data_IF_704063124648
#
_entry.id   IF_704063124648
#
_cell.length_a   1.000
_cell.length_b   1.000
_cell.length_c   1.000
_cell.angle_alpha   90.00
_cell.angle_beta   90.00
_cell.angle_gamma   90.00
#
_symmetry.space_group_name_H-M   'P 1'
#
loop_
_entity.id
_entity.type
_entity.pdbx_description
1 polymer ?
#
# COMPACT_ATOMS: atom_id res chain seq x y z
N UNK A 1 75.88 26.36 -50.16
CA UNK A 1 74.58 26.61 -50.24
C UNK A 1 73.76 25.67 -49.43
N UNK A 2 72.56 25.93 -48.60
CA UNK A 2 71.56 25.19 -48.04
C UNK A 2 71.22 24.15 -48.97
N UNK A 3 70.46 23.36 -47.91
CA UNK A 3 69.25 22.91 -46.89
C UNK A 3 69.53 21.83 -45.58
N UNK A 4 68.99 22.63 -44.67
CA UNK A 4 68.89 21.73 -43.57
C UNK A 4 67.32 20.94 -43.53
N UNK A 5 67.96 19.51 -43.11
CA UNK A 5 66.67 18.22 -43.06
C UNK A 5 65.93 19.52 -41.55
N UNK A 6 64.02 19.27 -41.73
CA UNK A 6 63.58 18.88 -40.82
C UNK A 6 62.86 17.92 -40.17
N UNK A 7 62.78 17.12 -38.85
CA UNK A 7 62.26 15.95 -38.81
C UNK A 7 60.88 16.79 -38.50
N UNK A 8 59.97 16.14 -39.23
CA UNK A 8 58.50 16.24 -39.07
C UNK A 8 58.31 15.92 -37.70
N UNK A 9 57.08 17.10 -37.02
CA UNK A 9 56.66 16.50 -35.38
C UNK A 9 55.39 15.90 -35.91
N UNK A 10 54.90 15.05 -35.62
CA UNK A 10 53.77 14.29 -35.76
C UNK A 10 52.97 15.09 -34.68
N UNK A 11 52.41 16.00 -35.00
CA UNK A 11 51.25 16.41 -33.77
C UNK A 11 49.94 15.87 -33.63
N UNK A 12 50.05 14.47 -33.14
CA UNK A 12 48.47 13.91 -32.94
C UNK A 12 47.70 14.88 -32.03
N UNK A 13 46.05 15.44 -33.13
CA UNK A 13 45.44 16.65 -32.64
C UNK A 13 44.64 15.22 -31.77
N UNK A 14 44.00 14.78 -30.71
CA UNK A 14 43.29 14.27 -30.20
C UNK A 14 41.84 15.26 -29.87
N UNK A 15 41.36 15.34 -30.94
CA UNK A 15 39.55 15.96 -30.72
C UNK A 15 38.79 15.33 -29.70
N UNK A 16 39.03 16.11 -28.21
CA UNK A 16 38.42 15.68 -27.79
C UNK A 16 36.56 16.25 -28.62
N UNK A 17 35.65 15.17 -28.27
CA UNK A 17 34.63 15.75 -28.80
C UNK A 17 33.68 15.63 -27.56
N UNK A 18 33.25 16.70 -27.39
CA UNK A 18 32.22 16.96 -26.34
C UNK A 18 30.67 16.45 -27.12
N UNK A 19 30.43 15.31 -26.46
CA UNK A 19 29.09 15.43 -26.72
C UNK A 19 27.92 15.63 -25.34
N UNK A 20 27.45 17.28 -26.08
CA UNK A 20 26.84 17.48 -25.15
C UNK A 20 25.70 16.61 -24.32
N UNK A 21 25.58 16.28 -22.96
CA UNK A 21 24.70 14.92 -22.85
C UNK A 21 23.91 16.13 -22.61
N UNK A 22 22.87 16.09 -23.53
CA UNK A 22 21.47 16.53 -23.57
C UNK A 22 20.49 15.42 -22.38
N UNK A 23 20.66 15.93 -20.98
CA UNK A 23 20.14 15.63 -20.14
C UNK A 23 18.50 15.10 -20.23
N UNK A 24 18.48 14.09 -20.97
CA UNK A 24 17.02 13.46 -20.93
C UNK A 24 16.46 14.13 -19.49
N UNK A 25 15.53 15.34 -19.45
CA UNK A 25 14.53 15.94 -18.22
C UNK A 25 13.29 14.96 -18.62
N UNK A 26 13.72 13.27 -17.80
CA UNK A 26 12.86 12.67 -18.06
C UNK A 26 11.14 13.51 -17.39
N UNK A 27 9.76 13.38 -18.00
CA UNK A 27 8.82 13.37 -17.63
C UNK A 27 8.99 13.61 -15.86
N UNK A 28 8.80 13.88 -15.40
CA UNK A 28 7.97 13.72 -13.67
C UNK A 28 6.55 13.37 -13.82
N UNK A 29 6.41 12.49 -13.78
CA UNK A 29 5.25 11.64 -13.79
C UNK A 29 4.38 12.54 -12.59
N UNK A 30 3.45 13.12 -12.69
CA UNK A 30 2.64 14.03 -11.60
C UNK A 30 2.85 12.41 -10.30
N UNK A 31 3.10 12.56 -9.04
CA UNK A 31 3.66 11.31 -8.53
C UNK A 31 1.87 11.32 -7.41
N UNK A 32 0.81 10.16 -7.14
CA UNK A 32 -0.09 9.93 -6.84
C UNK A 32 0.25 10.16 -5.41
N UNK A 33 -1.13 11.73 -5.06
CA UNK A 33 -1.11 12.18 -3.46
C UNK A 33 -2.16 11.57 -3.07
N UNK A 34 -2.68 11.86 -1.42
CA UNK A 34 -3.92 11.22 -0.89
C UNK A 34 -5.28 12.17 -1.93
N UNK A 35 -4.75 13.48 -2.14
CA UNK A 35 -6.16 13.79 -2.95
C UNK A 35 -6.46 13.08 -4.54
N UNK A 36 -5.66 12.59 -4.74
CA UNK A 36 -5.91 12.06 -6.33
C UNK A 36 -6.60 10.80 -6.19
N UNK A 37 -6.80 9.95 -4.83
CA UNK A 37 -6.62 8.43 -4.13
C UNK A 37 -8.28 8.55 -4.68
N UNK A 38 -8.47 7.49 -4.99
CA UNK A 38 -10.73 7.59 -5.78
C UNK A 38 -10.82 6.10 -5.81
N UNK A 39 -9.85 4.79 -6.18
CA UNK A 39 -10.39 3.78 -6.76
C UNK A 39 -9.10 3.15 -6.38
N UNK A 40 -9.13 1.65 -6.94
CA UNK A 40 -8.26 0.61 -6.81
C UNK A 40 -6.74 0.71 -7.18
N UNK A 41 -6.67 1.45 -8.50
CA UNK A 41 -5.17 1.72 -8.93
C UNK A 41 -5.23 2.91 -8.46
N UNK A 42 -5.53 3.73 -8.24
CA UNK A 42 -4.73 4.99 -7.40
C UNK A 42 -4.70 4.67 -6.24
N UNK A 43 -4.97 4.11 -5.33
CA UNK A 43 -4.82 3.40 -3.46
C UNK A 43 -3.50 2.48 -3.89
N UNK A 44 -3.29 1.42 -4.73
CA UNK A 44 -2.44 0.79 -4.77
C UNK A 44 -0.97 2.02 -5.33
N UNK A 45 -1.40 2.84 -6.51
CA UNK A 45 0.09 3.63 -6.68
C UNK A 45 0.57 4.43 -5.46
N UNK A 46 -0.31 4.98 -4.72
CA UNK A 46 -0.32 5.39 -3.60
C UNK A 46 0.17 5.11 -2.12
N UNK A 47 0.08 3.68 -2.40
CA UNK A 47 0.70 2.42 -1.36
C UNK A 47 2.21 2.41 -1.77
N UNK A 48 1.95 1.81 -3.12
CA UNK A 48 3.42 1.40 -3.79
C UNK A 48 4.83 3.01 -3.52
N UNK A 49 3.87 4.15 -3.73
CA UNK A 49 5.46 5.17 -3.40
C UNK A 49 5.41 5.79 -2.07
N UNK A 50 4.39 5.21 -1.50
CA UNK A 50 4.73 5.15 0.39
C UNK A 50 5.84 4.44 0.65
N UNK A 51 5.45 3.28 0.18
CA UNK A 51 6.84 2.10 0.76
C UNK A 51 7.99 2.27 0.03
N UNK A 52 8.08 2.60 -1.16
CA UNK A 52 9.30 3.01 -1.92
C UNK A 52 10.14 4.47 -1.18
N UNK A 53 9.17 4.86 -1.03
CA UNK A 53 10.14 6.27 -0.06
C UNK A 53 10.44 5.97 1.09
N UNK A 54 9.82 5.26 1.86
CA UNK A 54 9.76 4.66 3.16
C UNK A 54 11.26 3.69 3.32
N UNK A 55 11.67 2.53 2.54
CA UNK A 55 12.97 1.71 1.88
C UNK A 55 13.64 3.23 1.85
N UNK A 56 14.01 4.12 1.07
CA UNK A 56 14.79 5.04 0.50
C UNK A 56 15.22 6.07 1.78
N UNK A 57 14.34 5.79 2.48
CA UNK A 57 14.71 7.24 3.59
C UNK A 57 15.08 6.54 5.11
N UNK A 58 14.43 5.21 5.53
CA UNK A 58 14.33 4.32 6.77
C UNK A 58 14.95 3.47 6.73
N UNK A 59 16.00 3.17 7.38
CA UNK A 59 16.80 1.84 7.60
C UNK A 59 16.54 0.62 8.15
N UNK A 60 15.71 0.66 9.16
CA UNK A 60 14.59 -0.29 10.21
C UNK A 60 13.77 0.75 10.95
N UNK A 61 13.21 -0.15 11.37
CA UNK A 61 11.99 -0.14 11.83
C UNK A 61 11.50 0.48 12.97
N UNK A 62 12.87 0.10 13.98
CA UNK A 62 13.04 1.02 15.31
C UNK A 62 12.84 2.18 15.13
N UNK A 63 13.40 2.68 14.20
CA UNK A 63 13.60 4.73 14.30
C UNK A 63 13.01 4.79 12.90
N UNK A 64 11.70 4.15 12.72
CA UNK A 64 10.71 4.47 11.67
C UNK A 64 9.68 5.65 11.95
N UNK A 65 9.37 5.58 12.99
CA UNK A 65 8.36 6.08 13.90
C UNK A 65 8.57 7.95 13.47
N UNK A 66 9.85 8.32 13.55
CA UNK A 66 9.65 9.71 13.26
C UNK A 66 9.67 10.17 12.42
N UNK A 67 10.17 9.31 11.09
CA UNK A 67 9.96 9.88 9.54
C UNK A 67 8.38 9.84 9.29
N UNK A 68 7.58 8.27 9.66
CA UNK A 68 6.05 8.49 9.11
C UNK A 68 5.25 9.55 10.26
N UNK A 69 5.80 10.27 11.37
CA UNK A 69 4.90 11.12 12.23
C UNK A 69 5.30 12.51 11.61
N UNK A 70 6.62 12.72 10.71
CA UNK A 70 6.91 14.02 9.85
C UNK A 70 6.32 14.14 8.45
N UNK A 71 6.82 13.06 7.92
CA UNK A 71 6.04 12.96 6.70
C UNK A 71 4.97 12.62 6.30
N UNK A 72 4.03 11.50 6.67
CA UNK A 72 2.90 11.34 6.25
C UNK A 72 1.89 11.39 7.23
N UNK A 73 1.84 12.22 8.55
CA UNK A 73 0.68 12.85 9.10
C UNK A 73 0.42 14.20 8.82
N UNK A 74 1.10 15.07 8.30
CA UNK A 74 0.92 16.33 8.05
C UNK A 74 -0.35 16.29 7.04
N UNK A 75 -1.44 17.18 6.96
CA UNK A 75 -2.12 17.41 5.96
C UNK A 75 -1.85 17.87 4.79
N UNK A 76 -1.82 16.93 3.64
CA UNK A 76 -1.06 17.50 2.03
C UNK A 76 -1.59 16.29 1.47
N UNK A 77 -0.15 16.18 1.40
CA UNK A 77 0.45 15.24 0.02
C UNK A 77 0.34 13.92 0.73
N UNK A 78 0.33 13.46 1.83
CA UNK A 78 0.18 11.57 1.81
C UNK A 78 -1.14 11.57 2.93
N UNK A 79 -1.68 12.86 3.39
CA UNK A 79 -3.17 12.45 4.38
C UNK A 79 -3.70 13.87 3.93
N UNK A 80 -4.92 13.52 3.66
CA UNK A 80 -6.32 14.36 3.20
C UNK A 80 -7.13 13.92 3.21
N UNK A 81 -8.44 14.45 4.14
CA UNK A 81 -9.79 13.84 4.42
C UNK A 81 -9.49 12.38 4.87
N UNK A 82 -10.37 11.17 4.13
CA UNK A 82 -10.39 10.23 4.39
C UNK A 82 -9.33 9.43 3.84
N UNK A 83 -8.41 10.00 3.42
CA UNK A 83 -7.26 9.04 2.92
C UNK A 83 -5.63 9.25 3.29
N UNK A 84 -5.22 8.58 3.91
CA UNK A 84 -4.07 8.10 4.98
C UNK A 84 -3.65 6.90 4.88
N UNK A 85 -2.42 7.21 5.24
CA UNK A 85 -1.23 5.55 5.44
C UNK A 85 -1.32 5.06 6.89
N UNK A 86 -1.65 3.74 7.11
CA UNK A 86 -1.13 3.13 8.32
C UNK A 86 0.12 2.44 8.10
N UNK A 87 0.65 1.93 9.60
CA UNK A 87 1.45 0.79 9.16
C UNK A 87 1.57 -0.19 10.54
N UNK A 88 1.36 -0.91 10.08
CA UNK A 88 1.63 -2.34 11.28
C UNK A 88 2.49 -3.55 11.01
N UNK A 89 3.37 -4.07 12.19
CA UNK A 89 3.51 -5.53 12.46
C UNK A 89 3.25 -6.36 11.93
N UNK A 90 3.18 -7.14 11.65
CA UNK A 90 2.80 -8.91 11.31
C UNK A 90 1.97 -9.56 12.33
N UNK A 91 2.07 -9.06 13.55
CA UNK A 91 1.18 -9.47 14.97
C UNK A 91 -0.03 -8.41 14.96
N UNK A 92 -0.24 -7.43 14.09
CA UNK A 92 -1.59 -6.48 13.78
C UNK A 92 -1.20 -5.73 15.02
N UNK A 93 0.04 -5.34 15.32
CA UNK A 93 0.02 -3.99 16.20
C UNK A 93 0.15 -2.57 15.20
N UNK A 94 -0.65 -1.72 15.82
CA UNK A 94 -0.46 -0.31 14.71
C UNK A 94 0.87 0.44 15.38
N UNK A 95 1.27 0.49 14.38
CA UNK A 95 2.70 1.63 14.03
C UNK A 95 2.97 2.83 14.30
N UNK A 96 1.65 2.94 13.36
CA UNK A 96 1.38 4.20 12.90
C UNK A 96 0.29 4.50 12.14
N UNK A 97 -0.44 5.27 12.26
CA UNK A 97 -2.38 5.49 11.65
C UNK A 97 -2.38 7.09 11.40
N UNK A 98 -2.35 7.38 10.30
CA UNK A 98 -2.60 8.87 9.83
C UNK A 98 -3.91 10.10 9.75
N UNK A 99 -4.88 9.37 10.45
CA UNK A 99 -5.86 9.91 10.85
C UNK A 99 -6.29 9.79 12.05
N UNK A 100 -5.61 8.38 13.08
CA UNK A 100 -6.24 8.14 14.91
C UNK A 100 -5.37 7.58 15.18
N UNK A 101 -4.11 8.40 15.83
CA UNK A 101 -3.10 8.08 16.73
C UNK A 101 -4.01 7.04 17.86
N UNK A 102 -4.79 7.39 18.21
CA UNK A 102 -5.32 6.38 19.74
C UNK A 102 -5.34 5.02 19.10
N UNK A 103 -5.18 4.49 17.87
CA UNK A 103 -5.18 2.94 17.75
C UNK A 103 -3.43 2.64 17.53
N UNK A 104 -2.38 3.36 17.48
CA UNK A 104 -1.08 3.29 17.53
C UNK A 104 -0.54 2.32 19.06
N UNK A 105 0.31 1.57 18.84
CA UNK A 105 0.61 0.33 20.04
C UNK A 105 -0.48 -0.69 20.05
N UNK A 106 -1.75 -0.35 19.60
CA UNK A 106 -2.71 -1.49 20.17
C UNK A 106 -3.06 -2.19 19.00
N UNK A 107 -3.38 -3.76 19.58
CA UNK A 107 -3.48 -4.77 18.07
C UNK A 107 -4.61 -5.16 18.07
N UNK A 108 -5.19 -4.92 16.62
CA UNK A 108 -6.39 -5.11 15.76
C UNK A 108 -6.29 -6.37 15.59
N UNK A 109 -5.70 -7.16 15.35
CA UNK A 109 -5.57 -8.34 15.22
C UNK A 109 -6.73 -9.58 14.96
N UNK A 110 -7.17 -9.14 16.39
CA UNK A 110 -8.71 -10.20 16.80
C UNK A 110 -9.86 -9.20 16.73
N UNK A 111 -9.82 -7.70 15.87
CA UNK A 111 -11.06 -7.00 15.90
C UNK A 111 -11.59 -6.95 14.51
N UNK A 112 -12.78 -7.34 14.67
CA UNK A 112 -13.90 -7.70 13.55
C UNK A 112 -14.65 -6.33 12.97
N UNK A 113 -14.95 -6.07 11.88
CA UNK A 113 -16.14 -5.33 11.66
C UNK A 113 -17.42 -5.62 11.93
N UNK A 114 -18.31 -5.15 11.56
CA UNK A 114 -19.93 -5.51 12.17
C UNK A 114 -20.57 -6.55 11.06
N UNK A 115 -19.85 -6.96 9.90
CA UNK A 115 -19.82 -7.83 8.93
C UNK A 115 -18.86 -9.27 9.66
N UNK A 116 -17.68 -9.12 10.59
CA UNK A 116 -17.60 -10.44 11.27
C UNK A 116 -15.81 -10.47 10.48
N UNK A 117 -15.63 -9.32 9.67
CA UNK A 117 -14.57 -9.42 8.72
C UNK A 117 -12.90 -9.31 10.05
N UNK A 118 -12.55 -10.16 10.25
CA UNK A 118 -11.20 -10.04 10.58
C UNK A 118 -10.10 -9.13 9.65
N UNK A 119 -10.25 -7.82 8.99
CA UNK A 119 -9.40 -6.98 8.02
C UNK A 119 -8.27 -7.22 8.23
N UNK A 120 -8.00 -6.77 9.50
CA UNK A 120 -6.65 -6.94 9.84
C UNK A 120 -5.76 -8.21 9.36
N UNK A 121 -5.90 -9.20 9.84
CA UNK A 121 -5.83 -10.67 9.29
C UNK A 121 -5.95 -10.66 7.62
N UNK A 122 -6.94 -10.33 7.13
CA UNK A 122 -6.85 -10.49 5.68
C UNK A 122 -6.01 -9.24 5.00
N UNK A 123 -5.70 -8.36 5.65
CA UNK A 123 -4.55 -7.37 5.31
C UNK A 123 -2.94 -7.82 5.56
N UNK A 124 -2.41 -8.44 6.39
CA UNK A 124 -1.61 -8.87 6.96
C UNK A 124 -1.20 -10.72 5.52
N UNK A 125 -2.26 -11.13 5.38
CA UNK A 125 -2.40 -11.97 4.15
C UNK A 125 -2.29 -11.30 3.64
N UNK A 126 -2.79 -10.39 2.82
CA UNK A 126 -2.68 -9.55 1.49
C UNK A 126 -1.71 -9.40 1.03
N UNK A 127 -0.71 -8.41 2.01
CA UNK A 127 0.63 -8.42 1.91
C UNK A 127 1.64 -8.87 2.06
N UNK A 128 1.71 -10.42 2.81
CA UNK A 128 2.49 -11.19 2.89
C UNK A 128 2.65 -11.90 1.39
N UNK A 129 1.18 -12.11 0.52
CA UNK A 129 1.19 -12.27 -0.68
C UNK A 129 1.79 -11.81 -1.68
N UNK A 130 2.36 -10.62 -1.85
CA UNK A 130 3.00 -9.51 -2.02
C UNK A 130 2.17 -7.98 -2.47
N UNK A 131 1.29 -7.98 -1.34
CA UNK A 131 0.34 -6.65 -1.89
C UNK A 131 -1.25 -7.20 -1.85
N UNK A 132 -1.81 -6.19 -1.91
CA UNK A 132 -3.23 -7.01 -2.31
C UNK A 132 -4.62 -6.23 -1.25
N UNK A 133 -6.18 -6.04 -1.97
CA UNK A 133 -6.73 -5.33 -1.30
C UNK A 133 -7.73 -6.48 -0.53
N UNK A 134 -8.50 -5.68 0.57
CA UNK A 134 -9.37 -6.27 1.41
C UNK A 134 -10.11 -4.99 1.16
N UNK A 135 -12.03 -5.53 1.27
CA UNK A 135 -12.89 -4.85 1.84
C UNK A 135 -13.50 -5.59 3.01
N UNK A 136 -13.73 -4.14 3.72
CA UNK A 136 -13.87 -3.86 5.24
C UNK A 136 -14.94 -2.58 5.43
N UNK A 137 -15.30 -2.91 6.97
CA UNK A 137 -15.92 -1.78 7.31
C UNK A 137 -15.02 -0.81 8.42
N UNK A 138 -14.98 0.19 8.25
CA UNK A 138 -13.89 1.15 9.28
C UNK A 138 -14.46 2.40 9.30
N UNK A 139 -14.33 2.94 10.52
CA UNK A 139 -14.38 4.44 10.84
C UNK A 139 -14.00 5.62 9.65
N UNK A 140 -14.56 6.37 8.58
CA UNK A 140 -14.45 7.73 7.70
C UNK A 140 -14.17 8.84 8.50
N UNK A 141 -13.08 9.16 8.81
CA UNK A 141 -12.94 10.61 8.87
C UNK A 141 -13.85 11.46 8.25
N UNK A 142 -13.92 11.65 7.53
CA UNK A 142 -15.10 12.75 6.67
C UNK A 142 -16.73 12.65 7.79
N UNK A 143 -17.26 11.30 8.17
CA UNK A 143 -18.39 11.22 8.36
C UNK A 143 -18.39 11.32 10.34
N UNK A 144 -19.64 12.04 10.28
CA UNK A 144 -19.69 12.19 11.99
C UNK A 144 -20.31 11.07 12.31
N UNK A 145 -19.67 10.27 13.58
CA UNK A 145 -20.76 9.32 14.02
C UNK A 145 -20.61 7.95 13.33
N UNK A 146 -19.96 7.61 12.81
CA UNK A 146 -19.79 6.25 12.00
C UNK A 146 -18.76 5.34 12.78
N UNK A 147 -18.48 5.76 13.95
CA UNK A 147 -17.26 4.69 14.42
C UNK A 147 -17.61 3.55 15.24
N UNK A 148 -18.68 3.30 15.26
CA UNK A 148 -19.06 2.08 15.94
C UNK A 148 -19.95 1.13 14.47
N UNK A 149 -20.40 2.00 13.47
CA UNK A 149 -20.87 1.35 11.96
C UNK A 149 -20.09 1.10 10.99
N UNK A 150 -18.96 1.88 11.13
CA UNK A 150 -18.50 2.38 9.85
C UNK A 150 -18.58 2.32 8.00
N UNK A 151 -18.29 3.02 8.01
CA UNK A 151 -18.00 3.13 6.62
C UNK A 151 -17.49 1.46 5.59
N UNK A 152 -18.08 1.29 4.50
CA UNK A 152 -17.28 0.50 3.87
C UNK A 152 -15.90 1.02 3.09
N UNK A 153 -14.89 0.35 3.04
CA UNK A 153 -13.78 0.69 2.66
C UNK A 153 -12.71 -0.33 1.85
N UNK A 154 -12.38 0.32 0.81
CA UNK A 154 -11.40 -0.70 -0.07
C UNK A 154 -9.91 -0.37 0.21
N UNK A 155 -9.58 -1.08 1.58
CA UNK A 155 -7.74 -1.43 1.90
C UNK A 155 -6.89 -1.73 0.85
N UNK A 156 -5.91 -0.89 0.45
CA UNK A 156 -4.73 -2.18 0.18
C UNK A 156 -3.40 -1.90 0.53
N UNK A 157 -2.72 -2.86 1.36
CA UNK A 157 -1.30 -2.90 1.91
C UNK A 157 -0.51 -4.28 0.97
N UNK A 158 0.42 -3.66 1.21
CA UNK A 158 2.00 -4.51 1.11
C UNK A 158 3.08 -4.14 2.24
N UNK A 159 3.43 -5.49 2.27
CA UNK A 159 4.96 -5.53 2.84
C UNK A 159 6.06 -4.13 2.64
N UNK A 160 6.38 -3.85 4.06
CA UNK A 160 8.11 -3.24 3.56
C UNK A 160 8.53 -4.04 4.72
N UNK A 161 9.64 -3.84 4.08
CA UNK A 161 11.27 -4.91 4.51
C UNK A 161 12.03 -3.80 5.00
N UNK A 162 11.99 -3.53 6.42
CA UNK A 162 12.94 -2.44 7.17
C UNK A 162 14.23 -3.50 7.76
N UNK A 163 15.27 -3.74 7.11
CA UNK A 163 15.97 -4.58 7.81
C UNK A 163 15.80 -5.80 8.58
N UNK A 164 14.78 -6.74 7.62
CA UNK A 164 14.33 -8.19 8.17
C UNK A 164 13.31 -7.60 9.32
N UNK A 165 12.98 -6.80 9.77
CA UNK A 165 11.64 -6.72 10.40
C UNK A 165 10.74 -6.37 9.26
N UNK A 166 9.85 -6.92 8.95
CA UNK A 166 7.92 -7.56 8.43
C UNK A 166 7.14 -6.17 8.68
N UNK A 167 7.31 -5.17 8.14
CA UNK A 167 5.78 -4.31 8.54
C UNK A 167 4.97 -4.25 7.30
N UNK A 168 3.89 -4.02 7.08
CA UNK A 168 3.06 -3.57 6.25
C UNK A 168 2.63 -2.18 6.05
N UNK A 169 2.08 -1.69 5.12
CA UNK A 169 1.91 -0.09 5.14
C UNK A 169 0.85 -0.25 3.69
N UNK A 170 0.03 0.40 4.26
CA UNK A 170 -1.70 0.44 3.81
C UNK A 170 -1.73 1.62 3.60
N UNK A 171 -2.95 1.79 3.04
CA UNK A 171 -4.35 2.90 3.07
C UNK A 171 -5.94 2.26 2.29
N UNK A 172 -6.57 2.96 2.35
CA UNK A 172 -7.45 2.99 1.79
C UNK A 172 -8.41 3.86 1.34
N UNK A 173 -9.83 3.72 0.33
CA UNK A 173 -10.42 5.00 0.09
C UNK A 173 -12.06 4.35 0.27
N UNK A 174 -13.17 5.23 0.43
CA UNK A 174 -14.03 5.14 1.07
C UNK A 174 -15.57 4.90 -0.29
N UNK A 175 -15.48 4.29 -0.90
CA UNK A 175 -16.66 4.32 -2.61
C UNK A 175 -17.68 4.50 -1.94
N UNK A 176 -18.43 5.57 -2.63
CA UNK A 176 -19.66 6.49 -2.85
C UNK A 176 -20.92 5.41 -2.97
N UNK A 177 -20.70 3.83 -3.67
CA UNK A 177 -21.31 3.19 -3.73
C UNK A 177 -21.35 1.53 -2.94
N UNK A 178 -22.01 1.13 -1.91
CA UNK A 178 -21.05 -0.54 -1.32
C UNK A 178 -21.43 -1.16 -2.53
N UNK A 179 -20.39 -2.13 -2.94
CA UNK A 179 -20.64 -3.42 -3.39
C UNK A 179 -20.84 -4.50 -2.26
N UNK A 180 -21.90 -4.98 -1.82
CA UNK A 180 -21.94 -6.07 -0.89
C UNK A 180 -20.79 -7.39 -0.78
N UNK A 181 -20.27 -6.45 0.30
CA UNK A 181 -19.08 -7.53 0.91
C UNK A 181 -19.51 -8.75 0.79
N UNK A 182 -19.15 -9.66 0.17
CA UNK A 182 -19.12 -11.17 0.31
C UNK A 182 -18.40 -11.81 1.44
N UNK A 183 -18.88 -12.33 1.97
CA UNK A 183 -18.10 -13.46 3.19
C UNK A 183 -17.13 -13.89 3.01
N UNK A 184 -15.81 -13.58 3.58
CA UNK A 184 -14.73 -14.34 3.20
C UNK A 184 -14.87 -16.15 3.16
N UNK A 185 -14.41 -16.54 1.50
CA UNK A 185 -14.72 -17.93 0.78
C UNK A 185 -14.57 -19.10 2.34
N UNK A 186 -13.98 -18.28 3.24
CA UNK A 186 -13.61 -19.78 4.21
C UNK A 186 -15.10 -20.29 4.78
N UNK A 187 -16.18 -20.07 4.93
CA UNK A 187 -17.16 -20.10 5.50
C UNK A 187 -18.22 -20.90 4.49
N UNK A 188 -18.08 -20.97 2.84
CA UNK A 188 -18.70 -21.77 2.27
C UNK A 188 -18.74 -22.72 2.13
N UNK A 189 -17.25 -23.67 2.38
CA UNK A 189 -17.20 -25.04 2.38
C UNK A 189 -18.35 -25.99 3.65
N UNK A 190 -18.60 -25.37 4.27
CA UNK A 190 -19.81 -26.25 5.21
C UNK A 190 -21.17 -26.48 4.78
N UNK A 191 -21.65 -25.66 3.59
CA UNK A 191 -23.12 -25.73 3.13
C UNK A 191 -23.41 -26.51 2.34
N UNK A 192 -22.57 -27.22 1.52
CA UNK A 192 -22.96 -28.21 0.52
C UNK A 192 -23.13 -29.64 1.18
N UNK A 193 -23.03 -29.55 2.18
CA UNK A 193 -22.66 -30.71 2.98
C UNK A 193 -24.36 -31.61 3.91
N UNK A 194 -25.22 -30.96 3.43
CA UNK A 194 -26.40 -30.79 3.97
C UNK A 194 -27.67 -31.33 3.56
N UNK A 195 -27.39 -31.09 1.62
CA UNK A 195 -28.72 -30.88 1.08
C UNK A 195 -28.40 -32.29 0.10
N UNK A 196 -27.57 -33.54 0.38
CA UNK A 196 -27.65 -34.77 -0.38
C UNK A 196 -28.58 -35.68 -0.11
N UNK A 197 -29.18 -35.74 0.99
CA UNK A 197 -29.06 -36.64 1.91
C UNK A 197 -31.07 -37.07 1.87
N UNK A 198 -31.91 -37.05 1.27
CA UNK A 198 -33.30 -37.39 1.08
C UNK A 198 -33.78 -37.17 -0.05
N UNK A 199 -33.46 -38.11 -1.00
CA UNK A 199 -34.32 -38.73 -1.99
C UNK A 199 -34.31 -40.41 -2.31
N UNK A 200 -35.13 -41.08 -1.72
CA UNK A 200 -35.73 -42.40 -2.20
C UNK A 200 -36.64 -42.84 -1.26
N UNK A 201 -38.01 -43.25 -2.03
CA UNK A 201 -38.83 -44.27 -1.94
C UNK A 201 -40.20 -44.03 -1.68
N UNK A 202 -41.51 -43.63 -2.40
CA UNK A 202 -42.49 -44.15 -2.37
C UNK A 202 -42.54 -44.89 -3.53
N UNK A 203 -42.99 -46.44 -3.72
CA UNK A 203 -43.60 -46.60 -4.56
C UNK A 203 -43.94 -48.15 -4.26
N UNK A 204 -44.87 -48.50 -3.81
CA UNK A 204 -46.08 -49.36 -3.64
C UNK A 204 -47.57 -48.86 -3.03
N UNK A 205 -48.03 -49.22 -4.73
CA UNK A 205 -49.89 -49.92 -4.77
C UNK A 205 -49.22 -50.16 -5.79
#
# INVERSE_FOLDING_TARGET
MSLPRNPFVLVVSFALVLVPFLGAVAPSFAQTTASDVMDRATVKTFVERAAALTESRVSNAADSYDFFDSTFRPTGEWNMGSIYLYVMNTQGIMRFHGANQSLEETSLYNHRDKNGVYYIRELIAAAEAGGGYVEYLFDNPDVVGDEEEGSPKVGYAELLDLSGERLLIGSGYYPAVSTPIAPPLALLALATLLAGGAYRRWRQR
#
